data_IF_062764147025
#
_entry.id   IF_062764147025
#
_cell.length_a   1.000
_cell.length_b   1.000
_cell.length_c   1.000
_cell.angle_alpha   90.00
_cell.angle_beta   90.00
_cell.angle_gamma   90.00
#
_symmetry.space_group_name_H-M   'P 1'
#
loop_
_entity.id
_entity.type
_entity.pdbx_description
1 polymer ?
#
# COMPACT_ATOMS: atom_id res chain seq x y z
N UNK A 1 -14.06 4.21 8.89
CA UNK A 1 -13.94 3.07 8.50
C UNK A 1 -12.79 1.88 8.13
N UNK A 2 -13.30 0.59 8.10
CA UNK A 2 -11.47 -0.05 7.91
C UNK A 2 -12.03 -0.71 6.13
N UNK A 3 -10.55 -0.41 5.88
CA UNK A 3 -10.24 -0.18 3.93
C UNK A 3 -10.39 -1.70 3.52
N UNK A 4 -9.57 -2.56 4.29
CA UNK A 4 -8.88 -4.05 4.27
C UNK A 4 -8.85 -4.82 5.24
N UNK A 5 -8.40 -6.23 5.31
CA UNK A 5 -8.06 -6.90 6.06
C UNK A 5 -9.39 -7.46 6.90
N UNK A 6 -10.20 -7.92 7.58
CA UNK A 6 -11.07 -8.27 8.12
C UNK A 6 -11.88 -8.25 7.26
N UNK A 7 -12.75 -7.16 6.79
CA UNK A 7 -13.73 -7.02 5.83
C UNK A 7 -13.69 -7.31 4.65
N UNK A 8 -12.71 -7.28 3.58
CA UNK A 8 -12.08 -7.95 2.75
C UNK A 8 -11.71 -9.36 2.95
N UNK A 9 -11.53 -10.04 3.80
CA UNK A 9 -11.81 -11.73 4.14
C UNK A 9 -12.73 -12.49 4.08
N UNK A 10 -13.86 -11.33 4.67
CA UNK A 10 -15.38 -11.54 4.85
C UNK A 10 -15.93 -11.71 2.99
N UNK A 11 -15.95 -10.74 2.57
CA UNK A 11 -16.10 -10.35 1.41
C UNK A 11 -15.76 -11.40 0.12
N UNK A 12 -14.61 -11.50 0.11
CA UNK A 12 -13.89 -12.32 -0.59
C UNK A 12 -14.30 -14.24 -0.30
N UNK A 13 -14.09 -14.57 1.03
CA UNK A 13 -13.88 -15.52 1.13
C UNK A 13 -14.79 -16.12 2.24
N UNK A 14 -15.94 -15.41 2.85
CA UNK A 14 -17.00 -15.88 4.22
C UNK A 14 -16.42 -15.67 5.41
N UNK A 15 -14.70 -15.62 5.09
CA UNK A 15 -14.43 -16.53 6.64
C UNK A 15 -12.77 -15.75 6.91
N UNK A 16 -12.95 -15.19 8.22
CA UNK A 16 -11.90 -14.56 8.87
C UNK A 16 -10.18 -15.18 8.20
N UNK A 17 -10.62 -15.99 8.86
CA UNK A 17 -8.80 -16.94 9.27
C UNK A 17 -8.41 -17.22 7.41
N UNK A 18 -9.38 -16.90 6.33
CA UNK A 18 -8.52 -17.21 5.11
C UNK A 18 -7.82 -15.87 4.31
N UNK A 19 -7.63 -15.10 5.24
CA UNK A 19 -6.80 -13.77 4.77
C UNK A 19 -5.65 -13.31 6.28
N UNK A 20 -4.61 -13.57 5.82
CA UNK A 20 -3.64 -12.91 6.64
C UNK A 20 -3.63 -11.44 6.50
N UNK A 21 -3.80 -10.95 7.54
CA UNK A 21 -3.53 -9.41 8.09
C UNK A 21 -2.75 -9.16 8.73
N UNK A 22 -1.07 -8.49 8.54
CA UNK A 22 -0.87 -7.59 9.76
C UNK A 22 -1.07 -6.72 10.34
N UNK A 23 -1.52 -5.33 9.68
CA UNK A 23 -1.80 -4.42 9.70
C UNK A 23 -3.65 -4.41 10.00
N UNK A 24 -3.92 -3.00 10.47
CA UNK A 24 -5.47 -2.47 10.63
C UNK A 24 -5.08 -1.29 9.84
N UNK A 25 -5.69 -1.62 8.27
CA UNK A 25 -5.99 -0.16 8.01
C UNK A 25 -7.38 0.53 8.75
N UNK A 26 -7.51 1.55 8.79
CA UNK A 26 -8.35 3.00 9.28
C UNK A 26 -8.50 3.51 8.34
N UNK A 27 -9.58 4.05 7.63
CA UNK A 27 -9.30 5.55 6.84
C UNK A 27 -10.65 6.23 7.74
N UNK A 28 -10.05 6.99 7.79
CA UNK A 28 -10.85 8.35 9.13
C UNK A 28 -11.02 9.86 8.18
N UNK A 29 -11.71 10.92 8.21
CA UNK A 29 -11.30 12.03 7.63
C UNK A 29 -10.05 12.91 7.99
N UNK A 30 -9.73 13.94 7.27
CA UNK A 30 -8.44 14.56 7.38
C UNK A 30 -8.40 15.24 8.85
N UNK A 31 -9.55 15.63 9.17
CA UNK A 31 -9.72 16.91 10.54
C UNK A 31 -9.74 15.86 11.27
N UNK A 32 -10.47 14.72 11.68
CA UNK A 32 -10.08 13.58 12.43
C UNK A 32 -9.00 12.57 12.61
N UNK A 33 -7.94 13.29 11.73
CA UNK A 33 -7.11 12.53 12.02
C UNK A 33 -5.83 12.51 13.18
N UNK A 34 -5.79 13.97 13.64
CA UNK A 34 -5.29 14.23 14.78
C UNK A 34 -5.80 13.14 16.02
N UNK A 35 -7.13 13.65 16.07
CA UNK A 35 -7.79 12.65 16.86
C UNK A 35 -7.89 11.55 17.53
N UNK A 36 -7.34 10.85 16.14
CA UNK A 36 -7.49 9.55 15.51
C UNK A 36 -5.85 8.74 16.13
N UNK A 37 -4.74 9.72 15.86
CA UNK A 37 -3.57 9.35 16.38
C UNK A 37 -3.25 9.63 17.76
N UNK A 38 -4.11 10.98 18.48
CA UNK A 38 -3.93 11.04 19.80
C UNK A 38 -4.78 9.89 20.59
N UNK A 39 -6.35 9.32 20.25
CA UNK A 39 -6.31 8.31 20.58
C UNK A 39 -5.75 7.14 20.48
N UNK A 40 -5.16 6.71 19.66
CA UNK A 40 -4.10 5.68 19.11
C UNK A 40 -2.79 5.65 20.51
N UNK A 41 -2.56 6.80 20.18
CA UNK A 41 -1.32 7.49 21.24
C UNK A 41 -1.39 6.54 22.89
N UNK A 42 -2.97 7.00 23.33
CA UNK A 42 -3.64 7.19 24.63
C UNK A 42 -3.67 5.19 24.95
N UNK A 43 -3.64 4.69 24.04
CA UNK A 43 -3.87 3.17 23.91
C UNK A 43 -2.32 2.38 23.76
N UNK A 44 -1.38 2.96 24.33
CA UNK A 44 -0.17 2.90 24.05
C UNK A 44 0.44 2.52 22.52
N UNK A 45 0.06 2.84 21.42
CA UNK A 45 0.73 2.84 20.56
C UNK A 45 1.52 4.09 19.83
N UNK A 46 2.38 3.29 19.20
CA UNK A 46 3.21 4.29 19.06
C UNK A 46 3.86 4.99 17.81
N UNK A 47 3.81 6.10 16.72
CA UNK A 47 4.06 6.47 15.71
C UNK A 47 5.39 5.65 15.32
N UNK A 48 5.05 5.07 13.76
CA UNK A 48 6.24 4.48 13.32
C UNK A 48 7.67 5.76 13.09
N UNK A 49 7.31 6.76 12.67
CA UNK A 49 8.29 7.96 12.36
C UNK A 49 8.45 8.33 13.67
N UNK A 50 8.11 7.85 14.40
CA UNK A 50 8.96 8.81 15.88
C UNK A 50 7.60 9.51 16.63
N UNK A 51 8.04 9.79 17.83
CA UNK A 51 7.36 11.35 18.23
C UNK A 51 7.45 12.33 17.71
N UNK A 52 5.93 12.50 17.25
CA UNK A 52 5.63 14.03 16.39
C UNK A 52 4.88 15.01 17.40
N UNK A 53 4.98 15.76 17.86
CA UNK A 53 4.73 17.19 18.73
C UNK A 53 3.17 17.12 17.39
N UNK A 54 1.90 18.13 17.72
CA UNK A 54 0.91 18.40 17.21
C UNK A 54 0.89 18.97 16.21
N UNK A 55 1.89 20.37 15.91
CA UNK A 55 2.58 21.17 14.39
C UNK A 55 2.82 20.11 13.70
N UNK A 56 3.70 19.18 14.65
CA UNK A 56 4.72 18.23 13.18
C UNK A 56 3.36 17.25 12.14
N UNK A 57 2.65 16.57 12.99
CA UNK A 57 1.83 15.86 13.42
C UNK A 57 0.79 16.47 12.06
N UNK A 58 0.32 17.79 12.40
CA UNK A 58 -0.38 18.46 11.12
C UNK A 58 0.45 18.84 9.81
N UNK A 59 1.46 19.41 10.31
CA UNK A 59 2.06 19.41 9.21
C UNK A 59 2.42 17.65 8.15
N UNK A 60 2.74 17.05 8.84
CA UNK A 60 2.53 15.25 7.88
C UNK A 60 1.04 14.98 7.70
N UNK A 61 0.02 15.41 8.08
CA UNK A 61 -0.98 14.82 7.95
C UNK A 61 -1.21 16.06 6.16
N UNK A 62 -0.92 16.44 5.98
CA UNK A 62 -1.27 17.79 4.70
C UNK A 62 -0.34 16.56 3.69
N UNK A 63 1.32 16.23 3.90
CA UNK A 63 2.05 15.74 2.69
C UNK A 63 1.97 13.84 2.33
N UNK A 64 1.04 13.47 3.89
CA UNK A 64 1.11 12.32 3.39
C UNK A 64 -0.23 11.68 3.83
N UNK A 65 -0.29 10.54 3.22
CA UNK A 65 -1.78 10.02 3.22
C UNK A 65 -2.32 9.38 4.71
N UNK A 66 -1.31 8.87 5.38
CA UNK A 66 -1.69 7.74 6.59
C UNK A 66 -0.17 7.83 7.48
N UNK A 67 -0.35 7.17 8.95
CA UNK A 67 0.58 6.80 9.35
C UNK A 67 0.47 5.53 10.05
N UNK A 68 1.42 5.26 10.36
CA UNK A 68 2.03 4.05 10.82
C UNK A 68 1.51 3.92 12.50
N UNK A 69 1.43 3.49 13.16
CA UNK A 69 1.20 2.93 14.85
C UNK A 69 1.50 1.50 15.35
N UNK A 70 2.29 2.05 15.89
CA UNK A 70 3.17 0.24 16.58
C UNK A 70 2.59 -0.39 17.65
N UNK A 71 1.54 -0.89 18.55
CA UNK A 71 1.73 -1.23 19.59
C UNK A 71 2.86 -2.36 20.21
N UNK A 72 3.36 -1.97 21.43
CA UNK A 72 5.00 -2.54 21.38
C UNK A 72 4.34 -3.96 22.08
N UNK A 73 3.75 -3.91 23.15
CA UNK A 73 3.00 -5.23 23.86
C UNK A 73 2.36 -6.26 23.23
N UNK A 74 1.72 -5.60 22.65
CA UNK A 74 0.28 -7.01 21.22
C UNK A 74 1.33 -7.03 19.86
N UNK A 75 2.16 -5.96 19.43
CA UNK A 75 2.89 -6.65 18.05
C UNK A 75 1.58 -5.93 17.09
N UNK A 76 0.33 -5.43 17.12
CA UNK A 76 -0.41 -4.57 16.78
C UNK A 76 0.22 -3.75 16.33
N UNK A 77 -0.12 -3.53 14.32
CA UNK A 77 0.04 -2.42 13.59
C UNK A 77 -1.50 -1.74 13.63
N UNK A 78 -1.29 -0.57 13.25
CA UNK A 78 -2.49 0.22 12.70
C UNK A 78 -2.03 1.31 12.04
N UNK A 79 -2.57 1.47 10.47
CA UNK A 79 -2.15 2.47 9.78
C UNK A 79 -3.27 3.25 9.68
N UNK A 80 -3.27 4.30 10.21
CA UNK A 80 -4.63 5.75 10.40
C UNK A 80 -4.28 6.50 9.00
N UNK A 81 -5.27 6.18 7.88
CA UNK A 81 -5.26 6.58 6.76
C UNK A 81 -6.43 7.66 7.05
N UNK A 82 -6.04 9.36 6.23
CA UNK A 82 -6.84 10.28 5.78
C UNK A 82 -7.50 10.47 4.44
N UNK A 83 -6.68 9.71 4.23
CA UNK A 83 -7.01 9.57 2.03
C UNK A 83 -6.57 8.28 1.70
N UNK A 84 -6.88 7.81 1.09
CA UNK A 84 -6.29 6.38 0.44
C UNK A 84 -5.17 6.76 -0.41
N UNK A 85 -5.10 7.75 -1.12
CA UNK A 85 -3.49 7.44 -2.11
C UNK A 85 -3.14 9.15 -1.48
N UNK A 86 -1.96 9.13 -1.74
CA UNK A 86 -0.99 10.76 -1.66
C UNK A 86 -1.52 11.42 -3.04
N UNK A 87 -1.77 10.58 -4.52
CA UNK A 87 -2.22 11.18 -5.36
C UNK A 87 -3.17 12.35 -5.73
N UNK A 88 -3.00 13.43 -6.14
CA UNK A 88 -4.33 14.31 -5.67
C UNK A 88 -5.32 13.76 -7.17
N UNK A 89 -5.14 13.12 -8.32
CA UNK A 89 -5.73 13.18 -9.47
C UNK A 89 -6.81 11.53 -9.48
N UNK A 90 -5.92 10.84 -8.06
CA UNK A 90 -6.31 9.36 -8.42
C UNK A 90 -7.58 9.00 -6.99
N UNK A 91 -8.63 8.25 -7.48
CA UNK A 91 -9.93 8.40 -5.87
C UNK A 91 -10.06 9.50 -6.09
N UNK A 92 -10.64 10.28 -6.62
CA UNK A 92 -11.42 11.67 -6.05
C UNK A 92 -12.57 11.53 -5.34
N UNK A 93 -12.69 11.90 -4.29
CA UNK A 93 -14.04 12.15 -3.79
C UNK A 93 -14.29 10.38 -2.99
N UNK A 94 -13.35 9.79 -3.08
CA UNK A 94 -13.30 8.60 -2.13
C UNK A 94 -12.56 8.58 -0.83
N UNK A 95 -13.55 8.61 0.55
CA UNK A 95 -13.24 9.65 1.54
C UNK A 95 -13.71 8.77 2.69
N UNK A 96 -13.71 9.09 3.93
CA UNK A 96 -14.26 8.20 5.34
C UNK A 96 -16.02 8.69 5.19
N UNK A 97 -16.44 9.53 4.51
CA UNK A 97 -17.78 10.13 4.72
C UNK A 97 -18.84 9.25 3.48
N UNK A 98 -18.20 9.19 2.51
CA UNK A 98 -18.38 8.74 1.03
C UNK A 98 -19.67 7.38 1.06
N UNK A 99 -19.68 7.07 0.05
CA UNK A 99 -20.82 5.54 0.14
C UNK A 99 -19.91 4.27 1.12
N UNK A 100 -20.40 3.84 1.58
CA UNK A 100 -20.00 2.39 1.99
C UNK A 100 -21.05 1.33 2.03
N UNK A 101 -20.05 0.13 2.61
CA UNK A 101 -20.90 -0.67 3.36
C UNK A 101 -20.59 -1.25 4.41
N UNK A 102 -21.53 -2.35 5.35
CA UNK A 102 -21.49 -2.57 6.37
C UNK A 102 -20.91 -4.54 6.37
N UNK A 103 -19.71 -5.01 7.24
CA UNK A 103 -20.07 -6.05 7.17
C UNK A 103 -19.54 -6.50 8.71
N UNK A 104 -20.79 -8.33 8.36
CA UNK A 104 -21.14 -8.46 9.91
C UNK A 104 -19.76 -8.96 10.06
N UNK A 105 -19.21 -8.83 11.47
CA UNK A 105 -18.15 -9.76 11.70
C UNK A 105 -18.52 -10.72 13.67
N UNK A 106 -18.05 -11.53 13.67
CA UNK A 106 -18.10 -12.11 15.28
C UNK A 106 -17.76 -11.10 16.09
N UNK A 107 -16.85 -10.04 15.94
CA UNK A 107 -16.93 -8.87 17.28
C UNK A 107 -17.76 -7.67 16.37
N UNK A 108 -19.03 -7.52 15.81
CA UNK A 108 -19.82 -6.69 15.42
C UNK A 108 -19.20 -6.35 14.32
N UNK A 109 -20.36 -5.22 13.62
CA UNK A 109 -20.24 -4.61 12.00
C UNK A 109 -19.15 -3.71 12.29
N UNK A 110 -18.43 -4.08 10.87
CA UNK A 110 -17.49 -3.05 10.68
C UNK A 110 -17.93 -2.51 9.01
N UNK A 111 -17.51 -0.92 9.31
CA UNK A 111 -18.06 0.04 8.04
C UNK A 111 -16.52 -0.28 6.72
N UNK A 112 -16.82 -0.13 5.78
CA UNK A 112 -15.82 -0.51 4.86
C UNK A 112 -16.44 0.18 3.71
N UNK A 113 -15.90 0.35 2.33
CA UNK A 113 -15.95 1.49 1.41
C UNK A 113 -16.94 0.60 0.56
N UNK A 114 -17.37 1.08 -0.34
CA UNK A 114 -18.57 0.68 -1.19
C UNK A 114 -18.07 -0.16 -2.66
N UNK A 115 -18.88 -0.90 -2.83
CA UNK A 115 -17.91 -2.40 -3.87
C UNK A 115 -17.29 -1.30 -5.05
N UNK A 116 -17.46 -0.44 -5.24
CA UNK A 116 -17.06 0.39 -6.68
C UNK A 116 -15.90 0.52 -6.04
N UNK A 117 -15.35 1.97 -5.01
CA UNK A 117 -14.95 2.17 -4.28
C UNK A 117 -13.63 0.92 -3.32
N UNK A 118 -14.04 -0.07 -3.35
CA UNK A 118 -13.42 -0.84 -2.57
C UNK A 118 -12.11 -2.10 -4.09
N UNK A 119 -13.06 -1.95 -5.17
CA UNK A 119 -12.46 -2.29 -6.37
C UNK A 119 -11.29 -1.69 -7.35
N UNK A 120 -11.98 -0.09 -6.94
CA UNK A 120 -10.98 1.00 -7.58
C UNK A 120 -9.33 0.84 -6.67
N UNK A 121 -9.91 0.74 -5.21
CA UNK A 121 -8.35 0.91 -4.38
C UNK A 121 -7.84 -0.09 -5.09
N UNK A 122 -8.45 -1.49 -4.34
CA UNK A 122 -7.37 -3.11 -4.40
C UNK A 122 -6.86 -2.60 -5.94
N UNK A 123 -7.44 -2.16 -6.77
CA UNK A 123 -6.66 -2.35 -8.31
C UNK A 123 -5.40 -1.77 -8.45
N UNK A 124 -5.75 -0.05 -7.83
CA UNK A 124 -4.98 0.88 -7.64
C UNK A 124 -3.52 0.36 -6.32
N UNK A 125 -4.19 -0.47 -5.62
CA UNK A 125 -3.11 -0.32 -4.15
C UNK A 125 -2.11 -1.49 -4.86
N UNK A 126 -2.84 -2.98 -5.31
CA UNK A 126 -1.64 -3.86 -5.85
C UNK A 126 -1.18 -2.96 -7.05
N UNK A 127 -1.49 -2.42 -7.78
CA UNK A 127 -0.59 -2.17 -8.82
C UNK A 127 0.50 -0.93 -8.43
N UNK A 128 -0.11 0.06 -7.95
CA UNK A 128 1.35 0.52 -6.76
C UNK A 128 2.29 0.04 -6.00
N UNK A 129 2.09 -1.42 -5.98
CA UNK A 129 3.25 -2.27 -5.30
C UNK A 129 3.62 -2.96 -6.59
N UNK A 130 3.37 -3.02 -7.71
CA UNK A 130 3.24 -3.69 -8.93
C UNK A 130 3.02 -5.31 -8.45
N UNK A 131 2.11 -5.32 -7.80
CA UNK A 131 1.64 -6.49 -7.54
C UNK A 131 2.30 -8.00 -7.40
N UNK A 132 3.70 -7.30 -6.23
CA UNK A 132 4.63 -7.97 -5.84
C UNK A 132 4.32 -9.31 -4.62
N UNK A 133 3.04 -9.27 -4.26
CA UNK A 133 2.39 -10.23 -3.74
C UNK A 133 1.58 -11.12 -3.97
N UNK A 134 1.42 -12.23 -4.45
CA UNK A 134 0.32 -12.89 -5.57
C UNK A 134 -0.94 -12.82 -4.69
N UNK A 135 -1.24 -12.82 -2.96
CA UNK A 135 -2.15 -13.10 -2.15
C UNK A 135 -2.90 -11.41 -2.63
N UNK A 136 -2.44 -10.16 -2.61
CA UNK A 136 -3.46 -9.42 -3.17
C UNK A 136 -3.90 -9.86 -4.39
N UNK A 137 -3.92 -10.24 -5.50
CA UNK A 137 -4.37 -10.58 -6.78
C UNK A 137 -5.27 -11.95 -6.36
N UNK A 138 -4.62 -12.66 -5.27
CA UNK A 138 -5.96 -13.86 -5.01
C UNK A 138 -6.73 -13.37 -4.14
N UNK A 139 -6.66 -12.27 -3.09
CA UNK A 139 -8.14 -11.26 -2.34
C UNK A 139 -9.17 -11.08 -3.79
N UNK A 140 -8.04 -10.29 -4.61
CA UNK A 140 -9.04 -9.52 -5.47
C UNK A 140 -9.90 -10.80 -6.65
N UNK A 141 -9.11 -11.57 -6.97
CA UNK A 141 -10.00 -12.46 -7.65
C UNK A 141 -10.91 -13.14 -7.43
N UNK A 142 -10.78 -13.46 -5.43
CA UNK A 142 -11.96 -14.29 -4.74
C UNK A 142 -12.64 -13.30 -5.10
N UNK A 143 -12.82 -12.22 -4.41
CA UNK A 143 -13.80 -11.00 -4.34
C UNK A 143 -14.31 -11.19 -5.63
N UNK A 144 -13.82 -11.02 -6.99
CA UNK A 144 -14.41 -11.59 -8.12
C UNK A 144 -15.40 -12.50 -8.54
N UNK A 145 -14.94 -13.33 -7.72
CA UNK A 145 -15.55 -14.71 -8.12
C UNK A 145 -17.06 -14.91 -8.84
N UNK A 146 -17.81 -14.83 -8.11
CA UNK A 146 -19.41 -14.49 -8.18
C UNK A 146 -19.91 -13.56 -8.94
N UNK A 147 -19.36 -12.51 -9.80
CA UNK A 147 -19.75 -11.32 -10.35
C UNK A 147 -19.37 -11.17 -11.72
N UNK A 148 -21.23 -11.25 -12.32
CA UNK A 148 -21.09 -11.30 -13.65
C UNK A 148 -20.35 -10.54 -14.52
N UNK A 149 -20.56 -10.35 -16.10
CA UNK A 149 -19.65 -9.31 -16.85
C UNK A 149 -20.62 -8.23 -16.70
N UNK A 150 -21.51 -7.82 -16.37
CA UNK A 150 -22.18 -6.58 -16.30
C UNK A 150 -21.64 -5.34 -15.08
N UNK A 151 -21.39 -6.66 -14.01
CA UNK A 151 -21.65 -5.80 -12.83
C UNK A 151 -19.74 -5.74 -13.10
N UNK A 152 -18.89 -6.37 -13.30
CA UNK A 152 -17.80 -6.19 -13.80
C UNK A 152 -17.29 -5.04 -14.76
N UNK A 153 -17.82 -4.97 -15.97
CA UNK A 153 -18.28 -3.74 -16.64
C UNK A 153 -18.44 -2.42 -16.12
N UNK A 154 -19.59 -2.33 -15.18
CA UNK A 154 -19.68 -1.42 -14.08
C UNK A 154 -18.64 -0.76 -13.29
N UNK A 155 -18.38 -1.89 -12.38
CA UNK A 155 -16.53 -1.51 -11.77
C UNK A 155 -15.53 -1.14 -12.29
N UNK A 156 -15.61 -1.75 -13.64
CA UNK A 156 -14.44 -0.69 -14.71
C UNK A 156 -14.55 0.23 -14.60
N UNK A 157 -16.30 0.56 -15.11
CA UNK A 157 -16.36 2.15 -15.54
C UNK A 157 -15.92 3.28 -14.75
N UNK A 158 -16.37 2.63 -13.08
CA UNK A 158 -16.69 3.64 -12.08
C UNK A 158 -14.62 3.99 -11.74
N UNK A 159 -14.01 2.66 -12.07
CA UNK A 159 -12.59 2.40 -11.54
C UNK A 159 -11.74 3.98 -12.12
N UNK A 160 -12.71 4.00 -14.22
CA UNK A 160 -12.73 5.05 -15.10
C UNK A 160 -12.36 6.48 -14.69
N UNK A 161 -13.85 6.77 -13.75
CA UNK A 161 -14.23 7.68 -13.19
C UNK A 161 -13.73 8.06 -12.05
N UNK A 162 -12.68 7.12 -11.18
CA UNK A 162 -12.06 7.77 -9.93
C UNK A 162 -10.48 7.93 -10.82
N UNK A 163 -10.45 7.90 -11.80
CA UNK A 163 -8.94 7.70 -12.52
C UNK A 163 -8.21 6.42 -12.57
N UNK A 164 -8.59 5.50 -12.10
CA UNK A 164 -7.42 4.43 -12.17
C UNK A 164 -8.09 3.05 -12.90
N UNK A 165 -8.58 3.28 -13.90
CA UNK A 165 -9.25 2.67 -14.89
C UNK A 165 -8.19 1.67 -15.48
N UNK A 166 -6.54 2.30 -15.80
CA UNK A 166 -5.71 1.71 -16.58
C UNK A 166 -5.17 0.69 -14.87
N UNK A 167 -5.25 0.45 -13.62
CA UNK A 167 -4.68 0.21 -12.76
C UNK A 167 -5.71 -1.04 -12.58
N UNK A 168 -7.17 -1.10 -12.61
CA UNK A 168 -8.31 -2.00 -12.90
C UNK A 168 -8.12 -2.68 -14.24
N UNK A 169 -8.06 -2.56 -15.76
CA UNK A 169 -7.84 -2.99 -16.91
C UNK A 169 -6.55 -3.93 -16.10
N UNK A 170 -5.44 -3.35 -15.74
CA UNK A 170 -4.14 -4.32 -15.37
C UNK A 170 -4.57 -5.59 -14.04
N UNK A 171 -5.10 -5.15 -13.36
CA UNK A 171 -5.37 -5.95 -12.27
C UNK A 171 -6.43 -7.22 -12.87
N UNK A 172 -7.55 -7.00 -13.55
CA UNK A 172 -8.22 -8.10 -14.63
C UNK A 172 -7.70 -8.71 -15.41
N UNK A 173 -6.72 -8.14 -16.41
CA UNK A 173 -5.59 -8.94 -17.05
C UNK A 173 -4.90 -9.93 -16.22
N UNK A 174 -3.93 -9.44 -15.12
CA UNK A 174 -3.44 -10.23 -14.19
C UNK A 174 -4.50 -11.82 -13.41
N UNK A 175 -5.58 -11.22 -13.22
CA UNK A 175 -6.43 -12.29 -12.56
C UNK A 175 -6.87 -13.47 -13.91
N UNK A 176 -6.99 -12.84 -14.68
CA UNK A 176 -6.88 -13.41 -16.29
C UNK A 176 -5.70 -14.21 -16.30
N UNK A 177 -4.17 -14.18 -16.22
CA UNK A 177 -3.48 -14.64 -16.55
C UNK A 177 -2.60 -15.49 -16.09
N UNK A 178 -2.61 -15.02 -14.42
CA UNK A 178 -2.56 -15.76 -13.33
C UNK A 178 -3.25 -16.55 -12.56
N UNK A 179 -4.41 -16.45 -12.54
CA UNK A 179 -5.16 -17.17 -11.79
C UNK A 179 -6.50 -18.11 -12.75
N UNK A 180 -6.41 -17.47 -13.92
CA UNK A 180 -7.27 -18.22 -14.94
C UNK A 180 -8.88 -18.08 -14.97
N UNK A 181 -9.21 -16.65 -14.26
CA UNK A 181 -10.64 -16.16 -14.31
C UNK A 181 -10.99 -16.12 -15.41
N UNK A 182 -12.21 -16.43 -15.94
CA UNK A 182 -12.91 -15.89 -16.95
C UNK A 182 -13.44 -14.98 -16.52
N UNK A 183 -13.28 -13.54 -17.25
CA UNK A 183 -14.49 -12.59 -17.09
C UNK A 183 -15.38 -11.86 -18.80
N UNK A 184 -15.73 -12.95 -19.34
CA UNK A 184 -16.31 -13.13 -20.77
C UNK A 184 -15.53 -12.07 -21.53
N UNK A 185 -15.71 -12.75 -23.22
CA UNK A 185 -14.50 -12.47 -24.17
C UNK A 185 -14.94 -10.99 -24.73
N UNK A 186 -15.88 -10.95 -24.68
CA UNK A 186 -16.26 -9.26 -25.11
C UNK A 186 -15.70 -8.10 -24.29
N UNK A 187 -15.46 -8.28 -22.98
CA UNK A 187 -15.39 -7.23 -22.42
C UNK A 187 -13.84 -7.59 -22.20
N UNK A 188 -13.11 -8.31 -22.11
CA UNK A 188 -11.92 -8.56 -22.20
C UNK A 188 -11.05 -8.19 -23.25
N UNK A 189 -11.64 -8.03 -24.84
CA UNK A 189 -10.91 -7.50 -25.69
C UNK A 189 -11.12 -6.22 -25.64
N UNK A 190 -12.05 -5.23 -24.82
CA UNK A 190 -12.32 -3.98 -24.57
C UNK A 190 -11.23 -3.65 -23.34
N UNK A 191 -10.79 -4.50 -22.39
CA UNK A 191 -9.32 -4.14 -22.09
C UNK A 191 -7.74 -4.39 -22.24
N UNK A 192 -8.29 -5.28 -23.48
CA UNK A 192 -6.60 -5.43 -24.13
C UNK A 192 -6.36 -4.22 -25.19
N UNK A 193 -7.14 -3.19 -25.52
CA UNK A 193 -7.07 -2.47 -26.74
C UNK A 193 -5.86 -0.87 -26.24
N UNK A 194 -5.38 -1.36 -25.15
CA UNK A 194 -4.01 -0.20 -24.82
C UNK A 194 -2.74 -1.23 -24.29
N UNK A 195 -2.11 -0.88 -25.77
CA UNK A 195 -0.48 -1.38 -25.17
C UNK A 195 0.19 -1.41 -24.32
N UNK A 196 -0.20 -0.28 -23.31
CA UNK A 196 0.12 0.24 -22.31
C UNK A 196 -0.05 -0.89 -20.79
N UNK A 197 -1.25 -1.38 -21.20
CA UNK A 197 -1.82 -2.19 -20.17
C UNK A 197 -1.20 -3.38 -20.05
N UNK A 198 -1.24 -4.09 -21.36
CA UNK A 198 0.30 -5.14 -21.51
C UNK A 198 1.42 -5.37 -21.38
N UNK A 199 2.07 -3.99 -21.73
CA UNK A 199 2.90 -4.08 -20.93
C UNK A 199 3.44 -3.51 -19.69
N UNK A 200 2.33 -2.85 -18.95
CA UNK A 200 2.53 -3.54 -17.43
C UNK A 200 2.01 -4.66 -16.63
N UNK A 201 1.15 -5.26 -17.48
CA UNK A 201 1.32 -6.86 -17.39
C UNK A 201 2.79 -7.51 -17.20
N UNK A 202 2.71 -7.80 -18.71
CA UNK A 202 4.39 -8.30 -18.63
C UNK A 202 5.33 -8.05 -17.88
N UNK A 203 5.20 -6.87 -17.16
CA UNK A 203 6.28 -6.33 -16.78
C UNK A 203 6.08 -6.53 -14.95
N UNK A 204 5.16 -6.94 -14.59
CA UNK A 204 4.16 -7.55 -13.17
C UNK A 204 4.78 -8.90 -13.52
N UNK A 205 4.49 -9.91 -14.09
CA UNK A 205 4.62 -11.23 -14.19
C UNK A 205 6.14 -11.72 -14.66
N UNK A 206 6.92 -10.64 -14.98
CA UNK A 206 8.50 -10.70 -15.15
C UNK A 206 8.67 -10.68 -14.01
N UNK A 207 8.29 -9.69 -13.04
CA UNK A 207 8.73 -9.11 -11.54
C UNK A 207 8.34 -10.20 -10.55
N UNK A 208 7.40 -10.91 -10.54
CA UNK A 208 6.96 -11.90 -10.06
C UNK A 208 7.81 -13.04 -10.01
N UNK A 209 8.43 -13.76 -11.41
CA UNK A 209 9.17 -14.71 -11.63
C UNK A 209 10.41 -14.38 -11.19
N UNK A 210 10.80 -13.51 -11.17
CA UNK A 210 12.16 -12.89 -10.54
C UNK A 210 12.71 -12.74 -9.05
N UNK A 211 11.56 -12.63 -7.97
CA UNK A 211 11.27 -12.64 -7.20
C UNK A 211 11.12 -13.81 -6.17
N UNK A 212 11.35 -15.08 -6.88
CA UNK A 212 11.13 -16.60 -6.73
C UNK A 212 12.68 -16.57 -5.74
N UNK A 213 12.53 -16.42 -4.11
CA UNK A 213 13.14 -16.61 -3.19
C UNK A 213 14.14 -15.54 -2.39
N UNK A 214 13.85 -14.15 -2.90
CA UNK A 214 14.62 -12.81 -1.79
C UNK A 214 13.33 -11.82 -1.32
N UNK A 215 13.22 -11.82 -0.27
CA UNK A 215 12.08 -11.28 0.37
C UNK A 215 11.89 -9.45 -0.23
N UNK A 216 11.39 -8.99 0.18
CA UNK A 216 10.34 -7.88 -0.10
C UNK A 216 11.75 -6.72 -0.93
N UNK A 217 11.33 -6.60 -1.47
CA UNK A 217 12.15 -5.34 -2.84
C UNK A 217 13.53 -5.03 -2.19
N UNK A 218 14.48 -5.67 -2.82
CA UNK A 218 15.89 -5.08 -3.01
C UNK A 218 15.89 -3.49 -3.32
N UNK A 219 15.94 -2.17 -2.89
CA UNK A 219 15.76 -1.21 -3.35
C UNK A 219 16.41 -1.20 -4.86
N UNK A 220 16.87 -0.83 -6.02
CA UNK A 220 17.64 -0.27 -7.05
C UNK A 220 17.61 -2.03 -7.34
N UNK A 221 17.16 -2.70 -7.47
CA UNK A 221 17.00 -3.66 -8.64
C UNK A 221 16.44 -3.49 -9.95
N UNK A 222 16.52 -3.99 -10.94
CA UNK A 222 15.61 -3.85 -12.22
C UNK A 222 14.14 -4.15 -11.87
N UNK A 223 13.41 -5.10 -11.36
CA UNK A 223 12.56 -4.75 -10.59
C UNK A 223 11.74 -3.58 -10.31
N UNK A 224 13.27 -3.61 -9.24
CA UNK A 224 12.01 -2.09 -8.60
C UNK A 224 12.18 -0.73 -9.53
N UNK A 225 13.35 -0.92 -10.28
CA UNK A 225 13.23 0.41 -11.44
C UNK A 225 11.79 0.08 -12.15
N UNK A 226 11.88 -0.87 -12.58
CA UNK A 226 10.27 -1.12 -13.75
C UNK A 226 8.90 -0.40 -12.59
N UNK A 227 9.10 -0.69 -11.51
CA UNK A 227 7.54 -0.84 -10.58
C UNK A 227 7.55 0.59 -10.40
N UNK A 228 9.04 1.38 -10.26
CA UNK A 228 8.88 2.78 -9.99
C UNK A 228 7.92 3.72 -11.37
N UNK A 229 8.82 2.80 -12.71
CA UNK A 229 8.89 3.56 -13.69
C UNK A 229 7.40 3.26 -14.45
N UNK A 230 6.51 2.48 -13.58
CA UNK A 230 5.44 1.43 -14.32
C UNK A 230 4.07 2.98 -13.26
N UNK A 231 4.82 3.54 -12.12
CA UNK A 231 3.68 4.41 -11.66
C UNK A 231 3.72 5.43 -12.04
N UNK A 232 4.93 5.96 -13.31
CA UNK A 232 3.87 7.40 -13.80
C UNK A 232 3.11 7.41 -14.97
N UNK A 233 2.93 5.98 -15.54
CA UNK A 233 2.39 5.83 -16.39
C UNK A 233 1.12 4.94 -16.25
N UNK A 234 0.47 4.09 -14.63
CA UNK A 234 -0.69 3.74 -14.20
C UNK A 234 -2.09 4.54 -14.71
N UNK A 235 -2.09 6.08 -14.95
CA UNK A 235 -3.23 6.76 -15.06
C UNK A 235 -2.70 7.91 -16.68
N UNK A 236 -3.80 7.89 -17.63
CA UNK A 236 -3.43 8.06 -18.63
C UNK A 236 -3.13 9.99 -18.86
N UNK A 237 -2.36 10.81 -19.46
CA UNK A 237 -2.29 11.84 -19.03
C UNK A 237 -1.24 12.32 -18.52
N UNK A 238 -0.77 13.88 -19.27
CA UNK A 238 0.50 14.57 -18.65
C UNK A 238 0.11 15.23 -16.86
N UNK A 239 -0.88 15.33 -16.98
CA UNK A 239 -1.19 15.57 -15.62
C UNK A 239 -1.20 14.98 -14.19
N UNK A 240 -1.19 13.10 -15.21
CA UNK A 240 -0.60 12.13 -13.94
C UNK A 240 0.51 12.51 -13.57
N UNK A 241 1.19 12.29 -14.91
CA UNK A 241 2.88 12.41 -14.94
C UNK A 241 3.71 13.01 -14.16
N UNK A 242 2.75 14.31 -13.85
CA UNK A 242 3.77 15.64 -13.56
C UNK A 242 3.10 15.41 -12.13
N UNK A 243 1.95 14.95 -11.38
CA UNK A 243 1.79 15.46 -9.78
C UNK A 243 2.65 13.86 -9.29
N UNK A 244 2.61 12.61 -10.24
CA UNK A 244 3.33 11.84 -9.76
C UNK A 244 5.33 12.09 -9.46
N UNK A 245 5.24 13.20 -10.42
CA UNK A 245 6.67 13.46 -10.04
C UNK A 245 7.00 15.02 -8.58
N UNK A 246 5.91 15.39 -8.46
CA UNK A 246 5.68 16.04 -7.97
C UNK A 246 5.82 15.24 -6.08
N UNK A 247 5.18 14.13 -6.31
CA UNK A 247 5.02 13.26 -5.27
C UNK A 247 6.69 12.50 -4.82
N UNK A 248 7.30 12.49 -6.03
CA UNK A 248 8.25 11.65 -5.79
C UNK A 248 9.59 12.99 -5.09
N UNK A 249 8.90 13.89 -5.33
CA UNK A 249 9.79 15.30 -4.89
C UNK A 249 9.66 15.59 -3.92
N UNK A 250 8.80 15.77 -3.37
CA UNK A 250 8.21 16.11 -2.12
C UNK A 250 8.18 14.94 -1.25
N UNK A 251 8.82 14.10 -0.69
CA UNK A 251 8.67 12.79 0.28
C UNK A 251 8.77 13.34 2.05
N UNK A 252 7.55 13.29 2.18
CA UNK A 252 6.96 13.75 3.62
C UNK A 252 8.00 13.89 5.08
N UNK A 253 9.12 12.10 4.70
CA UNK A 253 10.17 11.71 5.21
C UNK A 253 11.24 12.97 5.82
N UNK A 254 11.25 14.09 4.49
CA UNK A 254 12.47 14.73 4.53
C UNK A 254 11.89 16.29 5.43
N UNK A 255 10.54 16.46 5.86
CA UNK A 255 10.01 17.38 6.71
C UNK A 255 10.02 16.75 8.16
N UNK A 256 10.08 15.34 8.86
CA UNK A 256 10.04 15.35 9.65
C UNK A 256 11.93 14.97 9.72
N UNK A 257 12.65 15.15 9.54
CA UNK A 257 14.18 14.88 9.32
C UNK A 257 14.75 15.77 9.62
N UNK A 258 14.33 17.31 8.37
CA UNK A 258 15.47 18.18 7.89
C UNK A 258 14.46 19.52 8.99
N UNK A 259 13.47 19.07 9.84
CA UNK A 259 12.87 20.41 10.64
C UNK A 259 12.80 21.22 10.27
N UNK A 260 12.46 21.91 8.94
CA UNK A 260 12.82 23.49 8.41
C UNK A 260 11.44 24.23 8.98
N UNK A 261 11.57 25.88 9.52
CA UNK A 261 10.78 26.34 10.01
C UNK A 261 9.80 26.92 8.64
N UNK A 262 8.60 27.15 8.95
CA UNK A 262 7.45 27.44 8.08
C UNK A 262 8.23 27.85 6.55
N UNK A 263 8.71 29.11 6.91
CA UNK A 263 9.66 30.13 5.97
C UNK A 263 10.33 29.56 5.06
N UNK A 264 10.94 28.69 5.22
CA UNK A 264 12.05 27.59 4.60
C UNK A 264 11.67 26.51 4.02
N UNK A 265 9.99 26.03 4.00
CA UNK A 265 9.66 24.95 3.66
C UNK A 265 9.64 24.79 2.15
N UNK A 266 10.03 25.92 1.46
CA UNK A 266 10.42 26.00 0.09
C UNK A 266 11.57 25.30 -0.16
N UNK A 267 12.35 24.89 0.71
CA UNK A 267 13.89 24.38 0.50
C UNK A 267 13.94 23.04 0.29
N UNK A 268 12.93 22.82 0.97
CA UNK A 268 12.52 20.80 0.82
C UNK A 268 12.64 20.68 -0.66
N UNK A 269 12.54 20.74 -1.87
CA UNK A 269 12.91 20.14 -2.75
C UNK A 269 14.33 20.34 -3.47
N UNK A 270 14.86 20.93 -3.00
CA UNK A 270 16.46 21.34 -2.71
C UNK A 270 16.72 20.75 -1.95
N UNK A 271 16.42 19.96 -1.15
CA UNK A 271 16.93 19.26 0.06
C UNK A 271 17.11 17.86 -0.75
N UNK A 272 16.24 17.50 -1.18
CA UNK A 272 15.21 16.44 -0.95
C UNK A 272 16.12 15.15 -1.52
N UNK A 273 17.36 15.55 -2.94
CA UNK A 273 18.84 15.28 -2.73
C UNK A 273 19.36 14.63 -1.50
N UNK A 274 20.36 15.45 -1.41
CA UNK A 274 20.92 15.57 -0.36
C UNK A 274 20.96 14.72 0.98
N UNK A 275 19.45 15.26 1.47
CA UNK A 275 18.53 14.20 2.42
C UNK A 275 18.25 12.18 2.08
N UNK A 276 18.32 12.44 1.08
CA UNK A 276 18.07 10.87 0.42
C UNK A 276 19.45 10.25 0.51
N UNK A 277 20.18 11.07 -0.25
CA UNK A 277 21.66 10.24 -0.05
C UNK A 277 22.22 9.83 0.98
N UNK A 278 21.99 11.29 2.33
CA UNK A 278 22.11 10.84 4.11
C UNK A 278 21.40 9.79 4.15
N UNK A 279 20.15 9.19 3.96
CA UNK A 279 19.35 8.02 4.39
C UNK A 279 19.94 6.61 3.94
N UNK A 280 20.76 6.97 2.56
CA UNK A 280 21.37 5.67 2.31
C UNK A 280 22.32 5.14 2.48
N UNK A 281 23.10 6.30 2.84
CA UNK A 281 24.47 6.07 3.60
C UNK A 281 24.42 5.67 4.78
N UNK A 282 23.40 6.15 5.93
CA UNK A 282 22.73 5.60 6.74
C UNK A 282 22.11 4.31 6.79
N UNK A 283 21.73 3.90 5.84
CA UNK A 283 21.03 2.53 5.75
C UNK A 283 22.09 1.42 5.24
N UNK A 284 22.78 1.81 4.63
CA UNK A 284 24.44 1.27 4.16
C UNK A 284 25.18 0.84 5.77
N UNK A 285 25.87 1.71 6.24
CA UNK A 285 26.41 2.00 7.27
C UNK A 285 26.05 0.90 8.11
N UNK A 286 24.93 0.54 8.65
CA UNK A 286 23.86 0.18 9.63
C UNK A 286 24.02 -1.54 9.12
N UNK A 287 23.93 -1.58 7.72
CA UNK A 287 23.91 -2.80 7.30
C UNK A 287 25.74 -3.57 7.54
N UNK A 288 26.63 -2.62 7.73
CA UNK A 288 27.57 -3.31 7.83
C UNK A 288 27.96 -3.84 8.95
N UNK A 289 27.55 -2.74 9.54
CA UNK A 289 27.77 -2.92 11.03
C UNK A 289 27.49 -4.30 11.60
N UNK A 290 25.70 -4.49 11.50
CA UNK A 290 25.25 -5.87 11.62
C UNK A 290 25.91 -6.89 11.14
N UNK A 291 26.68 -7.02 9.78
CA UNK A 291 26.79 -8.30 9.03
C UNK A 291 28.54 -8.37 9.55
N UNK A 292 28.71 -7.31 11.22
CA UNK A 292 30.04 -8.06 11.50
C UNK A 292 29.37 -9.00 12.21
N UNK A 293 30.39 -10.61 12.24
CA UNK A 293 29.75 -11.31 12.91
C UNK A 293 30.68 -11.49 14.68
N UNK A 294 29.43 -11.15 15.45
CA UNK A 294 30.16 -10.74 16.67
C UNK A 294 31.10 -12.03 17.32
N UNK A 295 32.12 -12.39 16.93
CA UNK A 295 33.31 -13.63 17.89
C UNK A 295 33.14 -13.04 19.04
N UNK A 296 32.32 -13.65 19.56
CA UNK A 296 32.60 -14.28 20.86
C UNK A 296 31.27 -14.47 21.58
N UNK A 297 30.63 -16.12 20.77
CA UNK A 297 29.82 -16.45 21.58
C UNK A 297 30.15 -17.81 21.59
N UNK A 298 31.28 -18.30 22.35
CA UNK A 298 31.60 -19.42 23.00
C UNK A 298 30.34 -20.64 23.09
N UNK A 299 29.80 -21.46 21.94
CA UNK A 299 28.91 -22.65 22.22
C UNK A 299 29.44 -23.45 24.05
N UNK A 300 28.48 -23.40 24.38
CA UNK A 300 28.32 -24.24 25.51
C UNK A 300 28.73 -25.73 25.21
N UNK A 301 29.23 -26.25 25.71
CA UNK A 301 29.99 -27.79 25.85
C UNK A 301 28.57 -28.76 26.15
N UNK A 302 28.02 -29.79 25.52
CA UNK A 302 27.22 -30.47 25.99
C UNK A 302 27.36 -31.18 27.11
N UNK A 303 26.52 -30.48 28.08
CA UNK A 303 26.20 -31.81 29.09
C UNK A 303 25.88 -32.48 28.68
N UNK A 304 26.40 -33.79 28.94
CA UNK A 304 26.51 -35.39 29.07
C UNK A 304 25.26 -35.46 29.97
N UNK A 305 24.17 -36.36 30.07
CA UNK A 305 23.25 -36.44 30.57
C UNK A 305 23.94 -38.01 30.94
N UNK A 306 23.14 -38.21 32.61
CA UNK A 306 24.02 -39.56 33.22
C UNK A 306 22.69 -40.56 32.43
N UNK A 307 23.22 -41.84 32.26
CA UNK A 307 22.42 -43.25 32.14
C UNK A 307 21.72 -43.22 33.20
N UNK A 308 20.42 -43.83 32.35
CA UNK A 308 19.20 -44.35 33.37
C UNK A 308 19.60 -45.64 34.08
#
# INVERSE_FOLDING_TARGET
MVIKGAPLALLAYGQLGMKEAWDIDILTSPDAALEGARLLAERGYRNAVGHLDSRQLEAYVRFSKEAEFHHPVSGLTVELHWRLVDHRRLLQGVDANGPSQQVQTPGGTLRTLSDEQLFAYLCLHGTGHNWNRLKWLADLGAWLADRDEAELARLHARAHGYGVGRAASLALMLCRSLLGRDFGTGFLASLEQGGMVRALERGVIAGLAYQSGAGEHRQYTPPWLRATAARFVIAPGAGHTVEHARLVWNDPVDRVEARLPDRLAFLYPVLRIPLWLARVCRRAVRRWGAARPNKLVTKPSPTRLPPL
#
